data_IF_092195484601
#
_entry.id   IF_092195484601
#
_cell.length_a   1.000
_cell.length_b   1.000
_cell.length_c   1.000
_cell.angle_alpha   90.00
_cell.angle_beta   90.00
_cell.angle_gamma   90.00
#
_symmetry.space_group_name_H-M   'P 1'
#
loop_
_entity.id
_entity.type
_entity.pdbx_description
1 polymer ?
#
# COMPACT_ATOMS: atom_id res chain seq x y z
N UNK A 1 6.86 -1.02 -22.04
CA UNK A 1 6.57 -1.93 -21.08
C UNK A 1 6.34 -2.21 -19.69
N UNK A 2 5.09 -2.12 -19.48
CA UNK A 2 4.91 -2.37 -18.27
C UNK A 2 5.55 -0.76 -17.17
N UNK A 3 5.31 0.34 -17.44
CA UNK A 3 5.78 1.10 -16.59
C UNK A 3 4.74 1.41 -15.71
N UNK A 4 3.18 1.24 -15.59
CA UNK A 4 2.62 1.82 -14.43
C UNK A 4 2.65 0.64 -13.65
N UNK A 5 3.09 -0.58 -13.59
CA UNK A 5 3.36 -1.60 -12.44
C UNK A 5 4.67 -1.29 -11.47
N UNK A 6 5.48 -0.76 -12.21
CA UNK A 6 6.73 -0.41 -11.30
C UNK A 6 6.54 0.81 -10.68
N UNK A 7 6.02 1.68 -11.28
CA UNK A 7 5.77 3.16 -10.95
C UNK A 7 4.88 3.16 -9.65
N UNK A 8 3.73 2.27 -9.39
CA UNK A 8 3.28 1.88 -8.15
C UNK A 8 3.87 1.13 -6.71
N UNK A 9 4.48 -0.14 -7.64
CA UNK A 9 5.46 -0.71 -6.65
C UNK A 9 6.69 -0.02 -5.76
N UNK A 10 7.25 1.28 -6.96
CA UNK A 10 7.84 2.11 -6.25
C UNK A 10 7.42 3.06 -5.41
N UNK A 11 6.20 3.59 -5.69
CA UNK A 11 5.23 4.18 -4.90
C UNK A 11 4.98 3.54 -2.99
N UNK A 12 4.23 2.30 -3.35
CA UNK A 12 4.48 1.68 -2.55
C UNK A 12 5.26 1.44 -1.62
N UNK A 13 6.95 1.23 -1.79
CA UNK A 13 7.65 1.54 -0.90
C UNK A 13 8.17 2.86 -0.51
N UNK A 14 7.83 3.61 -1.14
CA UNK A 14 8.10 5.36 -0.02
C UNK A 14 7.41 5.45 0.51
N UNK A 15 6.05 5.12 0.42
CA UNK A 15 4.67 4.62 1.52
C UNK A 15 5.50 4.32 2.83
N UNK A 16 5.57 2.62 2.59
CA UNK A 16 6.08 2.04 3.56
C UNK A 16 7.03 3.21 4.63
N UNK A 17 7.74 3.23 3.83
CA UNK A 17 9.30 4.15 4.34
C UNK A 17 9.05 5.33 5.09
N UNK A 18 7.83 6.14 4.58
CA UNK A 18 7.73 7.54 5.60
C UNK A 18 6.79 7.05 6.14
N UNK A 19 5.48 6.45 6.40
CA UNK A 19 4.83 5.65 7.80
C UNK A 19 5.65 5.02 8.54
N UNK A 20 6.86 4.50 8.35
CA UNK A 20 7.63 3.47 9.41
C UNK A 20 8.52 4.84 10.36
N UNK A 21 9.13 5.35 9.07
CA UNK A 21 9.99 6.69 9.81
C UNK A 21 9.13 7.43 10.95
N UNK A 22 7.29 8.05 10.68
CA UNK A 22 6.78 8.33 11.50
C UNK A 22 5.81 7.77 12.68
N UNK A 23 6.08 6.33 12.91
CA UNK A 23 5.93 5.07 13.41
C UNK A 23 3.79 5.38 13.31
N UNK A 24 3.34 5.62 12.20
CA UNK A 24 2.20 6.07 11.82
C UNK A 24 1.61 4.19 11.13
N UNK A 25 0.43 4.56 11.43
CA UNK A 25 -0.26 3.00 10.90
C UNK A 25 -1.08 3.46 9.95
N UNK A 26 -1.52 2.49 8.85
CA UNK A 26 -2.16 2.85 7.55
C UNK A 26 -3.55 2.35 7.71
N UNK A 27 -4.61 2.28 7.26
CA UNK A 27 -5.47 1.54 7.16
C UNK A 27 -6.35 2.49 5.21
N UNK A 28 -7.13 1.43 4.69
CA UNK A 28 -7.76 1.62 3.39
C UNK A 28 -9.32 1.52 3.57
N UNK A 29 -10.04 2.20 2.65
CA UNK A 29 -11.10 2.38 2.41
C UNK A 29 -11.39 2.55 0.63
N UNK A 30 -12.20 1.39 -0.15
CA UNK A 30 -11.61 1.07 -1.23
C UNK A 30 -13.29 0.44 -1.86
N UNK A 31 -13.51 1.19 -3.23
CA UNK A 31 -14.61 0.78 -3.82
C UNK A 31 -14.47 0.41 -4.98
N UNK A 32 -13.70 1.35 -6.21
CA UNK A 32 -13.59 1.12 -7.44
C UNK A 32 -12.69 0.84 -7.47
N UNK A 33 -11.86 0.16 -6.80
CA UNK A 33 -10.25 -0.32 -7.16
C UNK A 33 -10.32 -1.46 -6.72
N UNK A 34 -11.47 -1.96 -5.94
CA UNK A 34 -11.73 -3.22 -5.51
C UNK A 34 -10.64 -4.00 -4.79
N UNK A 35 -10.08 -3.15 -3.69
CA UNK A 35 -8.83 -4.00 -3.31
C UNK A 35 -7.22 -3.77 -3.83
N UNK A 36 -7.25 -3.03 -5.26
CA UNK A 36 -6.04 -2.58 -5.80
C UNK A 36 -5.17 -1.99 -5.21
N UNK A 37 -5.30 -0.68 -4.30
CA UNK A 37 -4.47 -0.46 -3.16
C UNK A 37 -3.92 -1.21 -1.98
N UNK A 38 -4.74 -2.10 -1.59
CA UNK A 38 -4.92 -3.01 -0.40
C UNK A 38 -3.38 -4.31 -1.29
N UNK A 39 -3.81 -4.30 -2.41
CA UNK A 39 -2.97 -5.05 -3.15
C UNK A 39 -1.36 -4.66 -3.05
N UNK A 40 -1.94 -3.18 -4.04
CA UNK A 40 -0.11 -2.43 -4.40
C UNK A 40 0.28 -2.48 -2.87
N UNK A 41 -0.17 -2.14 -1.79
CA UNK A 41 0.66 -2.17 -0.41
C UNK A 41 0.85 -3.50 0.17
N UNK A 42 0.34 -4.07 -0.29
CA UNK A 42 0.97 -5.60 0.59
C UNK A 42 1.96 -6.47 -0.35
N UNK A 43 2.29 -6.13 -1.49
CA UNK A 43 2.89 -6.63 -2.20
C UNK A 43 4.80 -6.12 -1.74
N UNK A 44 4.22 -4.81 -0.61
CA UNK A 44 5.83 -4.69 -0.52
C UNK A 44 6.23 -5.16 1.35
N UNK A 45 7.82 -5.85 1.06
CA UNK A 45 7.74 -6.93 2.11
C UNK A 45 7.93 -6.35 3.84
N UNK A 46 7.24 -6.87 4.82
CA UNK A 46 6.89 -6.05 5.70
C UNK A 46 5.49 -4.94 5.92
N UNK A 47 4.71 -4.94 4.66
CA UNK A 47 3.84 -4.22 5.01
C UNK A 47 2.65 -4.27 6.28
N UNK A 48 3.00 -5.49 6.87
CA UNK A 48 2.23 -5.76 8.01
C UNK A 48 1.96 -5.31 9.28
N UNK A 49 3.75 -4.42 9.28
CA UNK A 49 4.21 -3.53 10.19
C UNK A 49 3.40 -2.13 10.13
N UNK A 50 2.87 -1.54 9.75
CA UNK A 50 2.66 -0.39 8.76
C UNK A 50 1.83 -0.58 8.30
N UNK A 51 0.93 -1.28 8.00
CA UNK A 51 -0.76 -1.67 7.16
C UNK A 51 -1.36 -2.46 7.86
N UNK A 52 -2.49 -1.98 8.40
CA UNK A 52 -3.51 -2.77 9.78
C UNK A 52 -4.19 -2.96 8.84
N UNK A 53 -5.45 -2.73 7.83
CA UNK A 53 -6.50 -3.04 7.58
C UNK A 53 -6.90 -2.63 6.04
N UNK A 54 -7.54 -3.04 5.11
CA UNK A 54 -8.47 -2.56 4.12
C UNK A 54 -10.01 -2.96 4.32
N UNK A 55 -10.91 -2.08 4.37
CA UNK A 55 -11.78 -2.07 3.77
C UNK A 55 -12.30 -2.01 2.13
N UNK A 56 -13.39 -2.78 1.64
CA UNK A 56 -13.74 -3.14 0.59
C UNK A 56 -14.85 -2.88 0.22
N UNK A 57 -16.22 -1.88 -0.38
CA UNK A 57 -17.07 -1.46 -0.11
C UNK A 57 -17.91 -1.59 -1.60
#
# INVERSE_FOLDING_TARGET
>A
MNDAAQTIEGLAHRLGSALRAQHLTLATAESCTAGGLGYAITIVPGSSAWYDRGFIT
#
